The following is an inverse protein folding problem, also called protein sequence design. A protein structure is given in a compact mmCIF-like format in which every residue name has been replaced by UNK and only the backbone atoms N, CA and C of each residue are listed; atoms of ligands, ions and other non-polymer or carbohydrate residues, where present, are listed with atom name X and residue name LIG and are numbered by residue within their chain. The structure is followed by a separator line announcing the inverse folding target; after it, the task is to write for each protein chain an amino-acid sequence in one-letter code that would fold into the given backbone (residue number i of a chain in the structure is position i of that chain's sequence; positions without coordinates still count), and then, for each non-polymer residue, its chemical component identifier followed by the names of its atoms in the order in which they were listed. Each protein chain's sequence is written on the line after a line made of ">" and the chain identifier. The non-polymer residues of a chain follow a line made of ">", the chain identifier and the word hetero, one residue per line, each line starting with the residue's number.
data_IF_378136569123
#
_entry.id   IF_378136569123
#
_cell.length_a   1.000
_cell.length_b   1.000
_cell.length_c   1.000
_cell.angle_alpha   90.00
_cell.angle_beta   90.00
_cell.angle_gamma   90.00
#
_symmetry.space_group_name_H-M   'P 1'
#
loop_
_entity.id
_entity.type
_entity.pdbx_description
1 polymer ?
#
# COMPACT_ATOMS: atom_id res chain seq x y z
N UNK A 1 11.57 -5.88 0.58
CA UNK A 1 12.30 -4.71 0.18
C UNK A 1 11.62 -3.32 1.14
N UNK A 2 10.43 -2.92 0.59
CA UNK A 2 9.61 -2.34 1.73
C UNK A 2 9.85 -2.07 3.06
N UNK A 3 9.20 -3.16 3.62
CA UNK A 3 9.27 -3.18 4.94
C UNK A 3 10.75 -2.88 5.60
N UNK A 4 12.20 -3.31 4.43
CA UNK A 4 13.35 -3.00 5.32
C UNK A 4 13.49 -1.46 5.04
N UNK A 5 13.08 -1.23 3.81
CA UNK A 5 13.04 0.57 3.49
C UNK A 5 12.47 1.37 5.17
N UNK A 6 11.14 0.63 5.14
CA UNK A 6 10.44 1.10 6.34
C UNK A 6 11.20 1.36 7.84
N UNK A 7 11.53 0.53 8.24
CA UNK A 7 12.94 0.32 9.14
C UNK A 7 14.17 1.33 9.28
N UNK A 8 14.11 1.45 7.93
CA UNK A 8 15.33 2.17 7.67
C UNK A 8 15.26 3.25 7.96
N UNK A 9 14.01 4.05 7.57
CA UNK A 9 13.43 5.05 8.00
C UNK A 9 13.35 5.79 9.18
N UNK A 10 13.39 4.36 10.16
CA UNK A 10 12.76 4.80 11.74
C UNK A 10 14.14 5.46 12.16
N UNK A 11 15.45 5.44 11.36
CA UNK A 11 16.58 5.57 11.99
C UNK A 11 17.45 6.95 11.57
N UNK A 12 16.15 7.38 10.64
CA UNK A 12 16.59 8.85 9.89
C UNK A 12 15.59 10.14 10.66
N UNK A 13 16.62 11.05 10.10
CA UNK A 13 15.66 12.56 10.48
C UNK A 13 14.69 12.75 9.07
N UNK A 14 13.49 13.28 9.25
CA UNK A 14 12.82 13.23 8.33
C UNK A 14 12.95 13.75 6.61
N UNK A 15 13.33 15.09 6.96
CA UNK A 15 14.66 15.45 5.89
C UNK A 15 15.17 14.48 4.94
N UNK A 16 16.27 13.89 5.61
CA UNK A 16 17.07 12.35 4.86
C UNK A 16 16.17 11.43 4.69
N UNK A 17 15.17 11.18 5.53
CA UNK A 17 14.33 9.62 5.07
C UNK A 17 12.82 10.71 3.82
N UNK A 18 12.68 11.54 3.72
CA UNK A 18 12.10 12.25 2.12
C UNK A 18 13.20 12.25 1.16
N UNK A 19 14.55 12.68 1.72
CA UNK A 19 15.67 12.67 0.42
C UNK A 19 15.91 11.22 0.05
N UNK A 20 15.27 10.42 0.83
CA UNK A 20 15.95 8.71 0.69
C UNK A 20 14.85 8.77 -0.33
N UNK A 21 13.57 8.26 -0.06
CA UNK A 21 12.24 8.18 -0.49
C UNK A 21 12.39 8.63 -1.83
N UNK A 22 12.45 9.71 -1.83
CA UNK A 22 12.56 11.31 -3.41
C UNK A 22 13.92 9.87 -4.34
N UNK A 23 14.76 9.65 -3.91
CA UNK A 23 15.92 9.23 -4.48
C UNK A 23 15.17 7.53 -5.22
N UNK A 24 15.02 7.05 -4.30
CA UNK A 24 14.43 5.58 -4.39
C UNK A 24 13.37 5.82 -6.04
N UNK A 25 12.76 6.85 -5.80
CA UNK A 25 11.85 6.92 -7.01
C UNK A 25 12.06 7.37 -7.79
N UNK A 26 12.77 8.19 -8.08
CA UNK A 26 13.79 8.20 -9.13
C UNK A 26 14.61 7.28 -9.61
N UNK A 27 14.94 6.12 -9.05
CA UNK A 27 14.88 5.03 -9.44
C UNK A 27 14.77 3.92 -10.12
N UNK A 28 13.19 4.10 -9.69
CA UNK A 28 12.13 3.28 -10.03
C UNK A 28 11.90 3.70 -11.49
N UNK A 29 11.41 5.18 -11.57
CA UNK A 29 11.25 6.10 -12.51
C UNK A 29 11.89 5.89 -13.78
N UNK A 30 13.19 5.48 -13.46
CA UNK A 30 14.73 5.17 -14.44
C UNK A 30 15.61 6.64 -14.42
N UNK A 31 15.31 7.79 -13.90
CA UNK A 31 15.51 8.98 -13.96
C UNK A 31 17.28 9.18 -13.37
N UNK A 32 17.37 7.93 -12.39
CA UNK A 32 18.64 7.93 -11.99
C UNK A 32 19.00 6.35 -11.67
N UNK A 33 20.45 5.77 -12.04
CA UNK A 33 21.03 4.83 -11.65
C UNK A 33 21.34 4.38 -10.49
N UNK A 34 21.04 3.06 -9.67
CA UNK A 34 21.49 2.91 -8.62
C UNK A 34 23.24 3.42 -8.39
N UNK A 35 23.00 3.48 -7.30
CA UNK A 35 24.52 3.40 -6.71
C UNK A 35 25.32 2.07 -6.97
N UNK A 36 26.53 1.68 -7.03
CA UNK A 36 27.14 0.74 -6.77
C UNK A 36 27.39 0.27 -5.16
N UNK A 37 27.49 1.24 -4.50
CA UNK A 37 27.70 1.08 -2.91
C UNK A 37 26.52 1.11 -2.22
N UNK A 38 25.40 0.80 -2.74
CA UNK A 38 23.75 0.56 -2.09
C UNK A 38 23.55 -0.25 -2.21
N UNK A 39 23.35 -1.29 -1.64
CA UNK A 39 22.68 -2.70 -2.11
C UNK A 39 21.08 -2.22 -2.52
N UNK A 40 20.61 -1.83 -1.41
CA UNK A 40 18.94 -1.56 -1.13
C UNK A 40 18.53 -1.06 -2.82
N UNK A 41 19.25 -0.15 -3.50
CA UNK A 41 18.88 0.83 -4.50
C UNK A 41 19.37 -0.11 -5.56
N UNK A 42 20.18 -1.22 -5.75
CA UNK A 42 20.02 -2.14 -6.63
C UNK A 42 19.20 -3.15 -6.76
N UNK A 43 18.84 -3.87 -5.39
CA UNK A 43 17.60 -4.20 -5.64
C UNK A 43 16.15 -3.26 -5.44
N UNK A 44 16.13 -2.21 -5.45
CA UNK A 44 14.98 -1.42 -5.62
C UNK A 44 15.33 -1.78 -7.50
N UNK A 45 16.20 -1.40 -7.92
CA UNK A 45 16.63 -1.04 -9.59
C UNK A 45 15.67 -2.12 -10.15
N UNK A 46 16.84 -3.81 -9.49
CA UNK A 46 16.87 -4.73 -10.52
C UNK A 46 15.13 -4.92 -10.43
N UNK A 47 14.73 -5.30 -9.27
CA UNK A 47 12.95 -5.26 -9.20
C UNK A 47 11.90 -4.97 -10.23
N UNK A 48 12.52 -3.77 -10.16
CA UNK A 48 12.18 -2.57 -11.17
C UNK A 48 11.35 -2.78 -12.38
N UNK A 49 12.81 -3.32 -12.98
CA UNK A 49 13.26 -3.79 -14.00
C UNK A 49 12.59 -4.73 -14.83
N UNK A 50 12.80 -5.98 -13.52
CA UNK A 50 12.22 -7.39 -14.20
C UNK A 50 10.55 -6.83 -13.93
N UNK A 51 9.80 -6.13 -13.07
CA UNK A 51 8.61 -5.78 -13.32
C UNK A 51 8.02 -5.24 -14.66
N UNK A 52 8.83 -4.32 -14.99
CA UNK A 52 8.41 -3.86 -16.46
C UNK A 52 8.94 -4.50 -17.61
N UNK A 53 9.57 -6.21 -17.31
CA UNK A 53 9.79 -7.21 -18.45
C UNK A 53 8.61 -8.11 -18.47
N UNK A 54 8.31 -7.90 -17.04
CA UNK A 54 6.62 -8.86 -16.68
C UNK A 54 5.59 -8.18 -17.59
N UNK A 55 5.48 -7.35 -17.20
CA UNK A 55 4.08 -6.18 -17.56
C UNK A 55 4.52 -4.72 -17.56
N UNK A 56 5.25 -3.88 -18.28
CA UNK A 56 5.28 -2.79 -18.35
C UNK A 56 3.62 -1.69 -18.16
N UNK A 57 3.02 -2.03 -18.27
CA UNK A 57 1.58 -1.40 -18.26
C UNK A 57 1.25 -1.65 -16.84
N UNK A 58 1.11 -2.73 -16.25
CA UNK A 58 0.56 -2.93 -14.75
C UNK A 58 2.08 -2.50 -14.04
N UNK A 59 3.30 -2.73 -14.32
CA UNK A 59 4.42 -1.56 -13.67
C UNK A 59 4.01 -0.39 -13.60
N UNK A 60 3.90 0.25 -14.39
CA UNK A 60 3.26 2.08 -14.77
C UNK A 60 2.28 2.47 -13.59
N UNK A 61 1.17 1.41 -13.23
CA UNK A 61 0.17 1.64 -12.70
C UNK A 61 0.79 1.50 -11.09
N UNK A 62 1.78 1.24 -10.50
CA UNK A 62 2.18 1.19 -9.41
C UNK A 62 3.38 2.66 -8.92
N UNK A 63 3.43 3.08 -9.93
CA UNK A 63 4.18 4.54 -9.45
C UNK A 63 3.71 5.49 -9.48
N UNK A 64 2.28 6.10 -9.43
CA UNK A 64 1.65 6.87 -9.12
C UNK A 64 1.41 7.07 -7.43
N UNK A 65 1.18 5.80 -6.93
CA UNK A 65 0.67 5.38 -5.53
C UNK A 65 1.92 5.44 -4.87
N UNK A 66 3.42 5.09 -5.52
CA UNK A 66 4.71 5.25 -4.54
C UNK A 66 4.96 6.87 -4.56
N UNK A 67 4.65 7.53 -5.65
CA UNK A 67 4.94 9.12 -5.54
C UNK A 67 4.44 9.64 -4.49
N UNK A 68 2.92 9.68 -4.61
CA UNK A 68 1.86 10.09 -3.48
C UNK A 68 2.26 9.47 -2.07
N UNK A 69 2.96 8.33 -1.77
CA UNK A 69 3.16 7.52 -0.51
C UNK A 69 1.95 7.23 -0.15
N UNK A 70 0.87 6.27 -1.46
CA UNK A 70 -0.76 6.04 -0.52
C UNK A 70 -0.11 4.54 -0.77
N UNK A 71 0.09 4.17 0.82
CA UNK A 71 0.26 2.32 0.75
C UNK A 71 -1.12 1.63 0.37
N UNK A 72 -2.22 1.86 0.53
CA UNK A 72 -3.28 0.88 0.10
C UNK A 72 -3.16 1.26 -1.30
N UNK A 73 -3.07 2.17 -2.21
CA UNK A 73 -3.26 1.74 -3.59
C UNK A 73 -2.25 1.20 -4.35
N UNK A 74 -1.39 1.46 -3.56
CA UNK A 74 0.41 0.60 -3.65
C UNK A 74 0.10 -1.21 -3.59
N UNK A 75 -0.36 -0.98 -2.78
CA UNK A 75 -1.04 -2.96 -2.52
C UNK A 75 -2.31 -3.23 -3.35
N UNK A 76 -3.17 -2.64 -3.62
CA UNK A 76 -4.09 -2.58 -4.47
C UNK A 76 -3.60 -2.82 -6.18
N UNK A 77 -2.65 -1.97 -6.26
CA UNK A 77 -2.15 -2.02 -7.78
C UNK A 77 -1.27 -3.60 -7.84
N UNK A 78 -0.84 -3.49 -6.80
CA UNK A 78 0.50 -4.96 -6.75
C UNK A 78 -0.33 -5.40 -6.99
N UNK A 79 -1.86 -6.34 -6.10
CA UNK A 79 -2.21 -7.18 -6.62
C UNK A 79 -3.08 -7.62 -7.87
N UNK A 80 -2.97 -6.16 -8.65
CA UNK A 80 -3.78 -6.03 -10.06
C UNK A 80 -2.37 -6.67 -10.57
N UNK A 81 -1.05 -6.53 -10.59
CA UNK A 81 -0.04 -6.66 -11.46
C UNK A 81 0.60 -8.58 -10.66
N UNK A 82 -0.01 -8.51 -10.25
CA UNK A 82 0.36 -10.06 -9.75
C UNK A 82 -0.68 -11.17 -10.17
N UNK A 83 -2.04 -10.54 -10.64
CA UNK A 83 -3.02 -11.21 -11.15
C UNK A 83 -3.21 -10.90 -12.78
N UNK A 84 -2.53 -10.00 -13.45
CA UNK A 84 -2.48 -9.67 -14.43
C UNK A 84 -4.16 -8.79 -14.95
N UNK A 85 -4.46 -8.22 -13.74
CA UNK A 85 -5.62 -7.64 -14.20
C UNK A 85 -5.56 -6.01 -14.77
N UNK A 86 -6.31 -5.88 -15.45
CA UNK A 86 -6.30 -4.76 -15.88
C UNK A 86 -7.34 -3.90 -15.64
N UNK A 87 -7.56 -2.70 -15.26
CA UNK A 87 -8.32 -1.93 -14.95
C UNK A 87 -8.70 -0.30 -16.23
N UNK A 88 -9.32 0.21 -16.49
CA UNK A 88 -9.67 1.25 -16.76
C UNK A 88 -10.08 1.84 -16.03
N UNK A 89 -9.49 3.54 -16.41
CA UNK A 89 -9.44 4.35 -15.60
C UNK A 89 -10.87 4.79 -14.87
N UNK A 90 -12.17 4.60 -15.58
CA UNK A 90 -13.61 4.55 -15.46
C UNK A 90 -13.57 3.32 -14.30
N UNK A 91 -13.27 2.08 -14.24
CA UNK A 91 -13.61 0.41 -13.14
C UNK A 91 -12.46 1.28 -12.48
N UNK A 92 -11.64 1.70 -12.09
CA UNK A 92 -10.79 2.55 -10.74
C UNK A 92 -11.56 3.30 -10.21
N UNK A 93 -12.11 4.35 -10.59
CA UNK A 93 -12.49 5.32 -10.34
C UNK A 93 -13.93 4.80 -9.34
N UNK A 94 -14.46 3.61 -10.48
CA UNK A 94 -15.73 3.29 -9.48
C UNK A 94 -15.62 2.23 -8.57
N UNK A 95 -14.10 2.04 -8.20
CA UNK A 95 -13.76 1.29 -7.16
C UNK A 95 -13.48 2.23 -5.84
N UNK A 96 -13.50 3.46 -6.15
CA UNK A 96 -13.00 4.20 -5.04
C UNK A 96 -13.80 4.14 -3.74
N UNK A 97 -15.63 4.19 -3.87
CA UNK A 97 -16.01 3.78 -2.46
C UNK A 97 -15.95 2.76 -1.45
N UNK A 98 -15.51 1.51 -1.97
CA UNK A 98 -15.04 0.29 -1.61
C UNK A 98 -13.35 0.29 -1.05
N UNK A 99 -12.34 1.29 -1.94
CA UNK A 99 -11.16 1.09 -1.40
C UNK A 99 -10.51 2.17 -0.67
N UNK A 100 -11.82 3.38 -0.01
CA UNK A 100 -11.81 3.94 1.07
C UNK A 100 -11.81 3.05 2.56
N UNK A 101 -12.91 2.48 3.21
CA UNK A 101 -13.03 1.75 3.91
C UNK A 101 -11.79 0.64 4.44
N UNK A 102 -11.22 -0.10 2.65
CA UNK A 102 -10.42 -0.81 2.67
C UNK A 102 -9.08 -0.21 3.04
N UNK A 103 -8.80 1.03 3.12
CA UNK A 103 -7.25 1.77 3.20
C UNK A 103 -7.59 2.32 4.97
N UNK A 104 -8.35 2.61 5.39
CA UNK A 104 -8.70 2.70 6.57
C UNK A 104 -8.88 1.38 7.40
N UNK A 105 -9.38 0.40 7.23
CA UNK A 105 -9.04 -1.25 8.04
C UNK A 105 -7.67 -1.16 7.86
N UNK A 106 -6.97 -1.36 6.81
CA UNK A 106 -5.53 -1.53 6.66
C UNK A 106 -4.27 -0.30 7.73
N UNK A 107 -4.87 0.59 7.67
CA UNK A 107 -4.03 1.35 8.53
C UNK A 107 -4.63 1.52 10.22
N UNK A 108 -5.24 1.22 10.42
CA UNK A 108 -5.58 0.82 11.87
C UNK A 108 -5.31 -0.30 12.48
N UNK A 109 -5.36 -1.71 12.06
CA UNK A 109 -4.76 -2.86 11.98
C UNK A 109 -3.58 -3.05 11.74
N UNK A 110 -2.99 -2.27 11.01
CA UNK A 110 -1.28 -1.68 10.74
C UNK A 110 -0.82 -1.24 12.61
N UNK A 111 -1.25 0.42 12.93
CA UNK A 111 -1.54 0.72 13.88
C UNK A 111 -1.15 -0.28 15.47
N UNK A 112 -2.64 -0.72 15.48
CA UNK A 112 -2.93 -1.88 16.41
C UNK A 112 -1.96 -2.14 16.64
N UNK A 113 -0.86 -3.48 15.52
CA UNK A 113 -0.29 -4.54 15.85
C UNK A 113 1.15 -4.06 16.18
N UNK A 114 1.29 -2.71 15.61
CA UNK A 114 2.81 -2.53 15.70
C UNK A 114 3.18 -1.23 16.54
N UNK A 115 1.51 -0.97 17.45
CA UNK A 115 1.94 -0.15 18.35
C UNK A 115 2.95 -0.24 19.77
N UNK A 116 3.35 -1.84 20.05
CA UNK A 116 4.10 -2.25 20.86
C UNK A 116 5.98 -1.98 20.39
N UNK A 117 5.48 -2.33 18.79
CA UNK A 117 7.19 -1.63 18.08
C UNK A 117 7.34 -0.50 18.26
N UNK A 118 6.62 0.64 17.27
CA UNK A 118 6.31 1.98 17.66
C UNK A 118 6.95 2.56 18.75
N UNK A 119 6.37 2.30 20.38
CA UNK A 119 6.71 3.31 21.76
C UNK A 119 8.04 2.34 22.07
N UNK A 120 8.60 1.70 21.35
CA UNK A 120 9.88 0.67 21.68
C UNK A 120 10.75 1.56 20.56
N UNK A 121 10.84 1.94 19.65
CA UNK A 121 11.65 2.37 18.50
C UNK A 121 11.64 4.12 18.97
N UNK A 122 10.32 4.61 20.02
CA UNK A 122 10.22 5.80 20.25
C UNK A 122 11.40 5.81 21.29
N UNK A 123 11.86 4.90 22.46
CA UNK A 123 12.32 4.82 23.49
C UNK A 123 14.22 4.74 22.89
N UNK A 124 14.19 3.65 21.98
CA UNK A 124 15.29 3.31 22.11
C UNK A 124 16.27 4.14 20.40
N UNK A 125 15.46 5.06 19.91
CA UNK A 125 15.75 5.63 18.79
C UNK A 125 15.74 7.33 18.60
N UNK A 126 16.95 7.94 18.50
CA UNK A 126 16.87 8.99 18.76
C UNK A 126 17.02 9.77 17.49
N UNK A 127 15.84 9.35 16.46
CA UNK A 127 15.46 10.31 15.30
C UNK A 127 13.92 10.46 15.52
N UNK A 128 13.62 11.46 14.23
CA UNK A 128 12.38 11.94 14.68
C UNK A 128 11.94 10.70 12.94
N UNK A 129 12.40 10.07 12.80
CA UNK A 129 11.30 9.38 11.98
C UNK A 129 11.05 7.83 12.93
N UNK A 130 11.74 7.91 14.15
CA UNK A 130 10.84 6.84 15.48
C UNK A 130 9.86 7.76 16.23
N UNK A 131 9.15 8.62 16.10
CA UNK A 131 8.87 9.48 17.03
C UNK A 131 6.99 9.06 16.62
N UNK A 132 5.92 8.16 17.48
CA UNK A 132 4.98 7.49 17.33
C UNK A 132 4.19 8.42 16.94
N UNK A 133 3.18 8.09 15.48
CA UNK A 133 2.40 8.63 14.54
C UNK A 133 1.30 7.57 14.36
N UNK A 134 0.63 7.58 15.44
CA UNK A 134 -0.21 6.18 15.64
C UNK A 134 -1.96 6.01 15.73
N UNK A 135 -2.51 5.24 15.12
CA UNK A 135 -4.17 5.66 15.71
C UNK A 135 -4.83 5.68 17.20
N UNK A 136 -3.74 4.47 17.59
CA UNK A 136 -3.52 4.10 19.25
C UNK A 136 -3.38 5.33 20.22
N UNK A 137 -2.75 5.58 20.09
CA UNK A 137 -2.20 6.85 20.74
C UNK A 137 -3.16 8.23 20.56
N UNK A 138 -3.65 8.61 19.52
CA UNK A 138 -4.95 9.95 19.15
C UNK A 138 -5.97 9.43 19.40
N UNK A 139 -6.38 7.97 19.62
CA UNK A 139 -7.56 8.09 20.14
C UNK A 139 -8.00 7.86 21.41
N UNK A 140 -6.64 7.14 22.06
CA UNK A 140 -6.50 7.30 23.52
C UNK A 140 -6.33 8.52 24.60
N UNK A 141 -5.68 9.76 23.47
CA UNK A 141 -5.46 10.78 24.06
C UNK A 141 -7.17 11.72 24.08
N UNK A 142 -7.69 11.79 22.98
CA UNK A 142 -8.97 12.19 22.39
C UNK A 142 -10.06 11.83 23.23
N UNK A 143 -10.35 10.35 23.61
CA UNK A 143 -11.01 9.77 24.30
C UNK A 143 -11.07 9.79 25.70
N UNK A 144 -9.61 10.04 26.27
CA UNK A 144 -8.81 9.76 27.45
C UNK A 144 -9.19 8.72 28.06
N UNK A 145 -9.00 7.77 27.00
CA UNK A 145 -8.59 6.07 27.66
C UNK A 145 -6.96 5.64 27.37
N UNK A 146 -6.85 4.69 28.05
CA UNK A 146 -5.37 3.80 27.96
C UNK A 146 -5.87 3.35 26.83
N UNK A 147 -4.37 3.10 26.01
CA UNK A 147 -3.89 2.91 24.59
C UNK A 147 -4.79 1.18 24.39
N UNK A 148 -4.50 0.40 25.96
CA UNK A 148 -5.03 -0.85 26.17
C UNK A 148 -6.54 -0.60 25.57
N UNK A 149 -7.33 0.29 26.49
CA UNK A 149 -8.48 0.53 26.32
C UNK A 149 -9.05 1.01 24.40
N UNK A 150 -8.24 1.72 23.73
CA UNK A 150 -8.18 2.10 22.60
C UNK A 150 -8.68 1.03 21.57
N UNK A 151 -7.41 0.11 21.72
CA UNK A 151 -7.14 -1.04 21.02
C UNK A 151 -8.57 -2.23 20.84
N UNK A 152 -9.30 -2.12 21.65
CA UNK A 152 -10.60 -2.56 21.09
C UNK A 152 -11.66 -2.67 20.79
N UNK A 153 -11.52 -0.53 20.92
CA UNK A 153 -12.54 0.40 19.84
C UNK A 153 -12.12 0.00 18.45
N UNK A 154 -10.66 0.59 17.98
CA UNK A 154 -10.25 0.26 16.99
C UNK A 154 -10.55 -0.97 16.38
N UNK A 155 -10.50 -2.53 16.96
CA UNK A 155 -10.85 -3.77 16.01
C UNK A 155 -12.36 -3.51 15.69
N UNK A 156 -12.88 -3.05 16.94
CA UNK A 156 -14.79 -2.73 16.54
C UNK A 156 -14.68 -1.91 15.64
N UNK A 157 -14.10 -1.08 15.13
CA UNK A 157 -14.36 -0.31 14.01
C UNK A 157 -13.43 -0.67 12.69
N UNK A 158 -12.46 -1.82 12.62
CA UNK A 158 -12.31 -2.46 11.54
C UNK A 158 -13.29 -3.29 11.23
N UNK A 159 -14.26 -4.13 12.18
CA UNK A 159 -15.16 -4.89 11.71
C UNK A 159 -16.05 -4.28 11.09
N UNK A 160 -16.57 -3.35 11.38
CA UNK A 160 -17.49 -2.28 10.81
C UNK A 160 -17.21 -1.87 9.67
N UNK A 161 -15.83 -1.39 9.33
CA UNK A 161 -15.52 -1.36 7.90
C UNK A 161 -15.61 -2.22 6.59
N UNK A 162 -14.91 -3.67 7.64
CA UNK A 162 -14.92 -5.02 6.62
C UNK A 162 -16.61 -5.46 5.96
N UNK A 163 -17.54 -4.93 6.95
CA UNK A 163 -19.04 -5.43 6.96
C UNK A 163 -19.01 -4.60 5.99
N UNK A 164 -18.62 -3.54 5.78
CA UNK A 164 -19.11 -2.11 4.68
C UNK A 164 -18.98 -2.78 3.45
N UNK A 165 -17.30 -2.35 3.60
CA UNK A 165 -16.60 -3.67 2.24
C UNK A 165 -17.63 -4.34 1.48
N UNK A 166 -17.94 -5.51 2.56
CA UNK A 166 -18.56 -6.85 2.30
C UNK A 166 -19.85 -6.42 1.72
N UNK A 167 -21.07 -5.15 2.32
CA UNK A 167 -22.04 -4.38 1.44
C UNK A 167 -21.86 -4.03 0.57
N UNK A 168 -20.73 -3.26 -0.10
CA UNK A 168 -20.53 -2.45 -1.17
C UNK A 168 -19.72 -3.30 -2.36
N UNK A 169 -19.50 -4.05 -2.32
CA UNK A 169 -19.43 -5.34 -2.87
C UNK A 169 -20.24 -5.97 -3.38
N UNK A 170 -20.89 -6.32 -2.54
CA UNK A 170 -22.18 -6.99 -2.93
C UNK A 170 -23.31 -6.35 -3.75
N UNK A 171 -23.52 -4.39 -3.76
CA UNK A 171 -23.47 -4.13 -4.45
C UNK A 171 -23.72 -3.54 -5.99
N UNK A 172 -22.19 -3.50 -5.82
CA UNK A 172 -22.05 -3.24 -6.66
C UNK A 172 -21.37 -4.32 -8.14
N UNK A 173 -21.86 -5.89 -7.56
CA UNK A 173 -22.09 -7.19 -8.26
C UNK A 173 -23.76 -7.10 -9.19
N UNK A 174 -24.29 -6.32 -8.07
CA UNK A 174 -26.15 -5.97 -8.53
C UNK A 174 -25.61 -5.56 -9.31
N UNK A 175 -25.23 -3.99 -9.36
CA UNK A 175 -25.29 -3.35 -10.68
C UNK A 175 -24.86 -3.84 -11.58
N UNK A 176 -24.49 -5.07 -11.76
CA UNK A 176 -23.68 -5.64 -13.35
C UNK A 176 -22.39 -4.87 -13.38
N UNK A 177 -21.20 -6.26 -12.73
CA UNK A 177 -20.23 -5.87 -13.09
C UNK A 177 -20.04 -5.41 -14.32
N UNK A 178 -19.19 -4.98 -15.11
CA UNK A 178 -18.65 -5.16 -16.51
C UNK A 178 -18.17 -6.06 -16.57
N UNK A 179 -17.58 -7.09 -16.10
CA UNK A 179 -16.76 -7.90 -16.05
C UNK A 179 -16.97 -8.94 -16.76
N UNK A 180 -18.81 -9.24 -17.56
CA UNK A 180 -19.01 -10.60 -18.14
C UNK A 180 -18.10 -10.60 -19.89
N UNK A 181 -17.36 -9.25 -20.12
CA UNK A 181 -16.45 -9.51 -21.49
C UNK A 181 -15.49 -9.76 -21.68
N UNK A 182 -14.57 -9.41 -20.37
CA UNK A 182 -13.10 -9.10 -20.52
C UNK A 182 -12.30 -11.18 -19.67
N UNK A 183 -13.35 -11.51 -19.43
CA UNK A 183 -12.65 -12.93 -18.55
C UNK A 183 -12.41 -14.27 -19.40
N UNK A 184 -13.99 -13.91 -20.50
CA UNK A 184 -13.93 -14.75 -21.31
C UNK A 184 -13.66 -15.13 -22.39
N UNK A 185 -13.22 -13.90 -23.26
CA UNK A 185 -12.51 -13.35 -24.15
C UNK A 185 -11.10 -14.07 -24.51
N UNK A 186 -10.11 -13.97 -23.13
CA UNK A 186 -8.82 -14.29 -22.64
C UNK A 186 -8.83 -15.84 -22.92
N UNK A 187 -9.51 -16.36 -22.48
CA UNK A 187 -9.60 -17.94 -22.52
C UNK A 187 -9.46 -18.64 -24.14
N UNK A 188 -10.64 -17.78 -24.90
CA UNK A 188 -10.99 -18.33 -26.48
C UNK A 188 -9.75 -17.85 -26.92
N UNK A 189 -9.27 -16.72 -27.04
CA UNK A 189 -8.12 -16.31 -28.07
C UNK A 189 -6.48 -17.26 -27.71
N UNK A 190 -6.32 -18.27 -26.64
CA UNK A 190 -5.55 -19.01 -26.02
C UNK A 190 -5.54 -20.14 -26.87
N UNK A 191 -6.66 -20.61 -27.31
CA UNK A 191 -7.11 -21.74 -27.91
C UNK A 191 -6.97 -22.17 -28.92
N UNK A 192 -7.15 -20.96 -29.87
CA UNK A 192 -7.16 -21.19 -31.32
C UNK A 192 -5.74 -20.78 -31.87
N UNK A 193 -4.72 -20.92 -30.91
CA UNK A 193 -3.42 -20.98 -31.38
C UNK A 193 -2.29 -22.04 -31.15
N UNK A 194 -3.45 -23.48 -30.97
CA UNK A 194 -2.60 -24.44 -31.20
C UNK A 194 -2.54 -25.11 -32.44
#
# INVERSE_FOLDING_TARGET
>A
MLFLLDDLLEHMSLEKGASYNKRLISIVTGDTKPSDESPIEKIVGDVWNEMKTVDAHLAQDLVEPIERDVAAQLLLALQRFSQGIRLSKDELESTAAIEVPFSRHISVVNDVTSWDKECRAEREIDAQGAVVSNIVQVLSDECNLSPESAKPVLWAMCHGWAEMVDGLIAERVQQGCSDSQNVSRRAEDADVRQ
#
